data_IF_136300919868
#
_entry.id   IF_136300919868
#
_cell.length_a   1.000
_cell.length_b   1.000
_cell.length_c   1.000
_cell.angle_alpha   90.00
_cell.angle_beta   90.00
_cell.angle_gamma   90.00
#
_symmetry.space_group_name_H-M   'P 1'
#
loop_
_entity.id
_entity.type
_entity.pdbx_description
1 polymer ?
#
# COMPACT_ATOMS: atom_id res chain seq x y z
N UNK A 1 4.56 2.65 29.06
CA UNK A 1 4.31 3.41 27.61
C UNK A 1 5.74 2.98 27.54
N UNK A 2 6.31 2.21 26.81
CA UNK A 2 7.67 1.66 26.31
C UNK A 2 8.19 2.86 25.41
N UNK A 3 9.48 3.35 25.91
CA UNK A 3 10.67 4.06 24.94
C UNK A 3 10.40 2.97 23.86
N UNK A 4 10.40 3.00 22.89
CA UNK A 4 10.64 1.93 21.24
C UNK A 4 11.94 3.05 20.90
N UNK A 5 13.34 2.75 21.35
CA UNK A 5 14.35 3.27 20.23
C UNK A 5 13.91 3.60 18.72
N UNK A 6 13.41 5.21 18.74
CA UNK A 6 13.29 5.55 17.37
C UNK A 6 14.72 5.82 16.48
N UNK A 7 14.46 5.03 15.23
CA UNK A 7 15.55 5.28 14.32
C UNK A 7 14.95 6.21 13.51
N UNK A 8 15.19 7.37 13.25
CA UNK A 8 15.46 8.27 12.68
C UNK A 8 16.54 8.85 11.56
N UNK A 9 16.92 8.83 10.79
CA UNK A 9 17.99 9.49 9.78
C UNK A 9 18.51 10.76 10.43
N UNK A 10 19.26 11.03 11.14
CA UNK A 10 19.63 12.02 11.61
C UNK A 10 20.59 13.44 10.56
N UNK A 11 20.00 14.61 10.59
CA UNK A 11 20.59 15.71 10.02
C UNK A 11 22.01 15.85 9.24
N UNK A 12 22.61 15.72 10.12
CA UNK A 12 24.18 15.34 10.17
C UNK A 12 24.63 14.25 8.62
N UNK A 13 23.57 12.90 8.67
CA UNK A 13 23.85 11.84 7.63
C UNK A 13 23.27 12.45 6.29
N UNK A 14 21.80 13.38 6.13
CA UNK A 14 21.47 13.69 4.95
C UNK A 14 22.45 15.25 4.47
N UNK A 15 23.16 15.68 4.98
CA UNK A 15 23.87 16.52 5.03
C UNK A 15 25.22 16.43 4.26
N UNK A 16 25.61 14.74 4.60
CA UNK A 16 26.46 14.69 4.06
C UNK A 16 26.55 13.98 2.49
N UNK A 17 25.41 13.59 2.07
CA UNK A 17 24.79 13.02 1.14
C UNK A 17 24.89 14.01 0.12
N UNK A 18 25.74 13.86 -1.21
CA UNK A 18 25.51 14.86 -2.18
C UNK A 18 24.07 15.01 -2.34
N UNK A 19 23.35 16.08 -3.08
CA UNK A 19 22.27 16.76 -3.76
C UNK A 19 22.12 15.94 -5.29
N UNK A 20 20.84 15.94 -5.19
CA UNK A 20 20.12 14.66 -6.78
C UNK A 20 19.48 15.78 -7.40
N UNK A 21 19.48 14.98 -8.81
CA UNK A 21 19.04 16.05 -9.66
C UNK A 21 16.99 15.65 -10.12
N UNK A 22 17.24 14.22 -9.75
CA UNK A 22 15.47 13.78 -9.39
C UNK A 22 15.32 12.70 -7.91
N UNK A 23 14.53 12.92 -7.50
CA UNK A 23 14.01 12.55 -5.62
C UNK A 23 12.88 11.65 -6.06
N UNK A 24 12.62 10.43 -6.13
CA UNK A 24 11.86 9.74 -6.93
C UNK A 24 10.93 9.10 -5.06
N UNK A 25 9.84 9.25 -4.50
CA UNK A 25 9.57 8.12 -3.59
C UNK A 25 8.23 7.83 -3.54
N UNK A 26 7.82 6.30 -3.70
CA UNK A 26 6.54 6.04 -3.60
C UNK A 26 6.14 5.05 -1.99
N UNK A 27 5.53 6.12 -1.57
CA UNK A 27 4.84 6.17 -0.43
C UNK A 27 5.36 5.60 1.16
N UNK A 28 6.87 5.66 0.71
CA UNK A 28 7.79 5.65 1.64
C UNK A 28 7.75 6.34 2.61
N UNK A 29 7.60 7.70 2.67
CA UNK A 29 7.28 8.64 3.75
C UNK A 29 6.54 8.72 4.78
N UNK A 30 5.32 7.81 4.12
CA UNK A 30 3.87 8.29 4.80
C UNK A 30 4.10 7.24 6.04
N UNK A 31 5.63 6.16 5.77
CA UNK A 31 5.69 5.24 6.81
C UNK A 31 6.29 5.59 7.45
N UNK A 32 6.88 7.41 7.44
CA UNK A 32 7.67 7.81 8.93
C UNK A 32 6.73 8.44 9.66
N UNK A 33 7.58 8.48 10.99
CA UNK A 33 6.37 8.89 11.90
C UNK A 33 6.55 10.50 11.88
N UNK A 34 6.95 11.32 10.96
CA UNK A 34 6.76 12.92 10.95
C UNK A 34 6.64 12.68 9.46
N UNK A 35 6.20 12.68 8.40
CA UNK A 35 5.73 12.48 7.16
C UNK A 35 6.32 14.13 7.00
N UNK A 36 5.85 15.43 7.43
CA UNK A 36 5.78 16.43 7.12
C UNK A 36 7.53 16.59 7.09
N UNK A 37 8.01 16.40 7.83
CA UNK A 37 9.75 16.44 8.16
C UNK A 37 10.80 15.40 7.48
N UNK A 38 10.01 14.24 7.17
CA UNK A 38 10.54 13.82 5.87
C UNK A 38 10.27 14.27 4.65
N UNK A 39 9.43 14.99 4.83
CA UNK A 39 9.46 15.55 3.50
C UNK A 39 10.18 16.94 2.96
N UNK A 40 10.38 17.88 4.23
CA UNK A 40 11.29 18.81 4.14
C UNK A 40 12.79 17.67 3.85
N UNK A 41 12.99 16.99 4.52
CA UNK A 41 14.53 16.37 4.34
C UNK A 41 14.79 16.22 3.10
N UNK A 42 14.12 15.60 2.22
CA UNK A 42 13.92 15.36 1.04
C UNK A 42 13.97 16.56 0.15
N UNK A 43 13.30 17.13 0.14
CA UNK A 43 13.23 18.59 -0.47
C UNK A 43 15.13 19.38 0.12
N UNK A 44 14.78 19.14 1.01
CA UNK A 44 16.90 20.22 1.23
C UNK A 44 18.04 19.60 0.20
N UNK A 45 17.13 18.01 0.14
CA UNK A 45 18.45 17.15 -0.92
C UNK A 45 18.39 17.01 -2.31
N UNK A 46 17.36 18.14 -2.53
CA UNK A 46 17.11 18.36 -4.10
C UNK A 46 17.66 19.41 -4.54
N UNK A 47 18.54 19.57 -5.58
CA UNK A 47 18.93 20.51 -6.49
C UNK A 47 18.28 21.98 -6.59
N UNK A 48 18.46 22.99 -6.84
CA UNK A 48 17.99 24.13 -7.55
C UNK A 48 17.08 23.84 -8.94
N UNK A 49 16.05 23.62 -9.05
CA UNK A 49 15.54 23.96 -10.36
C UNK A 49 14.94 22.95 -10.91
N UNK A 50 14.96 21.98 -10.01
CA UNK A 50 15.04 19.96 -9.94
C UNK A 50 13.91 19.64 -9.36
N UNK A 51 13.92 17.89 -9.76
CA UNK A 51 12.49 17.34 -9.39
C UNK A 51 12.27 16.62 -8.62
N UNK A 52 11.09 16.82 -7.64
CA UNK A 52 10.63 15.72 -6.20
C UNK A 52 9.24 15.03 -7.06
N UNK A 53 9.16 13.79 -7.21
CA UNK A 53 7.84 13.24 -7.64
C UNK A 53 7.60 11.91 -6.29
N UNK A 54 6.80 13.04 -5.61
CA UNK A 54 6.34 11.95 -4.13
C UNK A 54 4.54 11.63 -4.72
N UNK A 55 4.42 10.32 -4.19
CA UNK A 55 3.24 9.60 -4.19
C UNK A 55 2.97 9.28 -3.40
N UNK A 56 1.49 9.86 -2.34
CA UNK A 56 1.07 9.56 -1.05
C UNK A 56 0.20 8.97 -1.33
N UNK A 57 -0.31 7.92 -0.33
CA UNK A 57 -1.30 7.17 0.03
C UNK A 57 -2.34 8.12 0.82
N UNK A 58 -3.80 8.43 0.40
CA UNK A 58 -4.89 8.84 0.60
C UNK A 58 -4.86 8.67 1.75
N UNK A 59 -5.39 8.92 3.49
CA UNK A 59 -6.62 8.40 4.30
C UNK A 59 -7.67 8.36 3.93
N UNK A 60 -8.53 6.80 3.61
CA UNK A 60 -9.90 6.69 3.00
C UNK A 60 -10.52 6.76 4.24
N UNK A 61 -10.88 7.61 5.22
CA UNK A 61 -11.89 7.87 6.36
C UNK A 61 -12.99 6.36 6.87
N UNK A 62 -13.74 6.18 5.44
CA UNK A 62 -14.71 5.25 5.63
C UNK A 62 -14.20 3.87 5.93
N UNK A 63 -13.13 3.44 4.33
CA UNK A 63 -12.32 2.32 4.22
C UNK A 63 -11.61 1.76 5.28
N UNK A 64 -10.77 2.92 5.77
CA UNK A 64 -10.11 2.94 7.51
C UNK A 64 -10.52 2.12 8.57
N UNK A 65 -11.74 2.73 8.61
CA UNK A 65 -12.47 2.61 9.75
C UNK A 65 -13.66 1.08 9.93
N UNK A 66 -13.78 1.04 8.16
CA UNK A 66 -14.45 -0.44 8.25
C UNK A 66 -13.39 -1.20 8.62
N UNK A 67 -12.26 -1.54 7.63
CA UNK A 67 -11.33 -2.70 7.62
C UNK A 67 -11.06 -2.49 9.03
N UNK A 68 -10.82 -1.71 9.94
CA UNK A 68 -10.30 -1.75 11.22
C UNK A 68 -11.30 -2.61 12.26
N UNK A 69 -12.87 -2.18 12.01
CA UNK A 69 -13.84 -3.34 12.86
C UNK A 69 -14.07 -4.53 12.13
N UNK A 70 -13.85 -4.51 11.11
CA UNK A 70 -13.90 -6.08 10.25
C UNK A 70 -12.66 -6.51 10.87
N UNK A 71 -11.49 -6.64 10.97
CA UNK A 71 -10.00 -6.81 11.42
C UNK A 71 -10.36 -7.15 13.33
N UNK A 72 -11.07 -6.05 13.73
CA UNK A 72 -11.22 -6.15 15.28
C UNK A 72 -11.95 -7.25 15.87
N UNK A 73 -13.41 -7.60 14.43
CA UNK A 73 -14.37 -8.40 15.05
C UNK A 73 -13.66 -9.68 14.80
N UNK A 74 -13.09 -9.60 13.51
CA UNK A 74 -12.85 -11.07 13.13
C UNK A 74 -11.84 -12.04 13.82
N UNK A 75 -11.05 -11.31 14.80
CA UNK A 75 -9.69 -11.01 15.75
C UNK A 75 -10.24 -11.44 17.37
N UNK A 76 -11.48 -11.17 17.44
CA UNK A 76 -12.05 -11.14 19.04
C UNK A 76 -13.08 -12.17 18.82
N UNK A 77 -14.03 -12.21 17.91
CA UNK A 77 -14.98 -13.41 17.38
C UNK A 77 -14.38 -14.96 17.85
N UNK A 78 -15.28 -16.06 18.26
CA UNK A 78 -15.31 -17.22 18.45
C UNK A 78 -15.25 -17.72 17.15
N UNK A 79 -14.52 -19.27 16.76
CA UNK A 79 -14.35 -19.67 15.48
C UNK A 79 -15.39 -19.98 14.49
N UNK A 80 -16.76 -20.19 14.84
CA UNK A 80 -17.43 -20.00 14.02
C UNK A 80 -18.34 -18.84 13.68
N UNK A 81 -18.23 -17.68 14.16
CA UNK A 81 -18.44 -16.34 13.93
C UNK A 81 -17.44 -16.27 12.95
N UNK A 82 -16.12 -16.34 13.04
CA UNK A 82 -14.65 -16.76 11.89
C UNK A 82 -15.54 -17.15 10.52
N UNK A 83 -16.14 -18.35 10.65
CA UNK A 83 -16.48 -19.11 9.68
C UNK A 83 -17.27 -18.57 8.89
N UNK A 84 -18.48 -18.01 9.74
CA UNK A 84 -19.63 -16.98 9.07
C UNK A 84 -19.17 -15.84 7.98
N UNK A 85 -18.26 -15.51 8.75
CA UNK A 85 -17.50 -13.84 7.97
C UNK A 85 -16.61 -14.06 7.18
N UNK A 86 -15.82 -15.66 6.99
CA UNK A 86 -15.22 -16.15 5.58
C UNK A 86 -16.79 -16.45 4.44
N UNK A 87 -17.29 -17.20 4.95
CA UNK A 87 -18.28 -17.82 4.09
C UNK A 87 -18.85 -16.16 2.93
N UNK A 88 -19.15 -15.36 3.95
CA UNK A 88 -20.01 -14.25 3.14
C UNK A 88 -19.10 -13.76 2.63
N UNK A 89 -17.39 -13.46 2.96
CA UNK A 89 -16.97 -13.07 1.88
C UNK A 89 -16.43 -13.51 0.87
N UNK A 90 -16.14 -15.08 0.66
CA UNK A 90 -15.47 -15.82 -0.03
C UNK A 90 -17.39 -15.56 -0.95
N UNK A 91 -18.57 -15.81 -0.74
CA UNK A 91 -19.92 -15.60 -1.38
C UNK A 91 -19.46 -14.44 -2.21
N UNK A 92 -19.39 -12.78 -1.56
CA UNK A 92 -19.30 -11.78 -2.22
C UNK A 92 -18.31 -11.84 -3.43
N UNK A 93 -17.07 -12.19 -3.44
CA UNK A 93 -16.28 -12.27 -4.31
C UNK A 93 -16.57 -13.07 -5.70
N UNK A 94 -16.91 -14.44 -4.78
CA UNK A 94 -17.73 -15.32 -5.97
C UNK A 94 -18.51 -14.65 -7.09
N UNK A 95 -19.92 -13.80 -6.56
CA UNK A 95 -21.08 -12.73 -7.21
C UNK A 95 -20.02 -12.01 -8.11
N UNK A 96 -19.29 -10.90 -7.33
CA UNK A 96 -18.48 -10.00 -8.29
C UNK A 96 -17.40 -10.81 -8.96
N UNK A 97 -17.12 -11.82 -8.79
CA UNK A 97 -16.21 -12.32 -9.38
C UNK A 97 -17.45 -13.04 -11.14
N UNK A 98 -18.54 -14.08 -10.78
CA UNK A 98 -18.70 -14.45 -11.91
C UNK A 98 -19.99 -12.93 -12.90
N UNK A 99 -20.29 -12.04 -12.05
CA UNK A 99 -20.74 -10.82 -12.63
C UNK A 99 -20.04 -10.40 -13.44
N UNK A 100 -18.75 -10.25 -13.01
CA UNK A 100 -17.90 -9.57 -14.66
C UNK A 100 -17.69 -10.73 -15.41
N UNK A 101 -16.85 -11.76 -15.22
CA UNK A 101 -16.99 -12.79 -16.09
C UNK A 101 -18.11 -12.60 -17.17
N UNK A 102 -19.66 -13.22 -16.63
CA UNK A 102 -20.48 -12.69 -17.40
C UNK A 102 -20.65 -11.37 -18.46
N UNK A 103 -20.59 -10.29 -17.68
CA UNK A 103 -20.41 -9.08 -18.28
C UNK A 103 -19.24 -8.83 -19.41
N UNK A 104 -18.44 -9.26 -19.10
CA UNK A 104 -16.91 -9.31 -20.35
C UNK A 104 -17.19 -10.16 -21.04
N UNK A 105 -17.71 -11.82 -20.86
CA UNK A 105 -18.17 -12.80 -21.45
C UNK A 105 -16.85 -13.54 -21.79
N UNK A 106 -15.96 -13.74 -20.38
CA UNK A 106 -14.63 -13.91 -20.33
C UNK A 106 -14.86 -15.20 -19.20
N UNK A 107 -14.51 -16.26 -19.79
CA UNK A 107 -14.04 -18.15 -19.13
C UNK A 107 -13.55 -17.60 -17.75
N UNK A 108 -14.59 -18.18 -16.96
CA UNK A 108 -14.13 -18.07 -15.45
C UNK A 108 -13.03 -18.40 -14.52
N UNK A 109 -12.75 -19.68 -15.75
CA UNK A 109 -11.43 -20.76 -15.36
C UNK A 109 -10.23 -20.36 -15.66
N UNK A 110 -9.91 -19.19 -16.90
CA UNK A 110 -9.11 -18.73 -17.77
C UNK A 110 -8.40 -17.01 -16.15
N UNK A 111 -9.43 -16.90 -15.76
CA UNK A 111 -8.77 -15.90 -14.27
C UNK A 111 -8.28 -16.23 -13.65
N UNK A 112 -7.72 -17.58 -13.32
CA UNK A 112 -7.18 -17.89 -12.47
C UNK A 112 -5.79 -18.80 -12.68
N UNK A 113 -6.04 -18.78 -14.21
CA UNK A 113 -4.57 -19.19 -15.25
C UNK A 113 -3.63 -18.45 -15.80
N UNK A 114 -4.30 -17.44 -15.64
CA UNK A 114 -3.34 -15.68 -16.01
C UNK A 114 -3.19 -15.25 -15.52
N UNK A 115 -3.37 -14.97 -14.03
CA UNK A 115 -2.94 -14.39 -12.70
C UNK A 115 -1.39 -14.48 -12.36
N UNK A 116 -1.17 -15.60 -12.60
CA UNK A 116 0.58 -15.91 -12.38
C UNK A 116 1.23 -15.65 -13.27
N UNK A 117 0.85 -15.06 -14.45
CA UNK A 117 1.51 -14.53 -15.83
C UNK A 117 2.00 -12.60 -15.83
N UNK A 118 0.60 -12.37 -15.43
CA UNK A 118 0.58 -11.20 -14.64
C UNK A 118 1.90 -10.85 -13.71
N UNK A 119 2.04 -11.47 -12.51
CA UNK A 119 3.18 -10.72 -11.81
C UNK A 119 4.68 -10.86 -11.78
N UNK A 120 4.79 -11.79 -12.91
CA UNK A 120 6.09 -11.61 -14.05
C UNK A 120 6.51 -10.79 -14.66
N UNK A 121 5.74 -10.24 -14.88
CA UNK A 121 5.53 -9.28 -16.02
C UNK A 121 6.03 -7.80 -15.61
N UNK A 122 5.28 -7.63 -14.26
CA UNK A 122 5.79 -6.13 -13.94
C UNK A 122 7.00 -6.21 -13.10
N UNK A 123 7.87 -7.07 -13.04
CA UNK A 123 9.46 -6.87 -12.44
C UNK A 123 10.52 -6.53 -13.69
N UNK A 124 10.09 -7.01 -15.21
CA UNK A 124 11.03 -6.35 -16.17
C UNK A 124 10.51 -5.21 -16.97
N UNK A 125 9.68 -4.19 -16.89
CA UNK A 125 10.09 -3.01 -17.76
C UNK A 125 10.60 -1.48 -17.17
N UNK A 126 10.99 -1.48 -17.01
CA UNK A 126 11.92 -0.18 -16.72
C UNK A 126 13.07 -0.08 -17.53
N UNK A 127 12.84 0.28 -18.94
CA UNK A 127 13.62 0.56 -20.22
C UNK A 127 13.08 1.60 -21.21
#
# INVERSE_FOLDING_TARGET
MSERTRISIGQYFLDSISKFDIIYSWGVLYHTEDMWKAMHNISSMVKPERIVYIALYNHQIYWSSFHTILKRTYNTCPIWCKWVMIMIFAFIQIIKGGLKDILFFRNPLRRYAEKKKQRNVNMVRLD
#
